data_IF_179990789661
#
_entry.id   IF_179990789661
#
_cell.length_a   1.000
_cell.length_b   1.000
_cell.length_c   1.000
_cell.angle_alpha   90.00
_cell.angle_beta   90.00
_cell.angle_gamma   90.00
#
_symmetry.space_group_name_H-M   'P 1'
#
loop_
_entity.id
_entity.type
_entity.pdbx_description
1 polymer ?
#
# COMPACT_ATOMS: atom_id res chain seq x y z
N UNK A 1 -10.02 15.55 6.55
CA UNK A 1 -9.89 17.40 6.03
C UNK A 1 -11.24 17.81 5.26
N UNK A 2 -11.77 17.03 4.78
CA UNK A 2 -13.11 17.92 4.10
C UNK A 2 -14.29 18.03 5.35
N UNK A 3 -14.88 17.19 6.15
CA UNK A 3 -15.50 17.31 6.87
C UNK A 3 -15.13 18.71 8.04
N UNK A 4 -14.27 19.13 8.29
CA UNK A 4 -13.77 20.29 9.01
C UNK A 4 -14.03 21.49 8.33
N UNK A 5 -13.77 21.45 6.92
CA UNK A 5 -13.63 22.72 6.08
C UNK A 5 -15.21 23.12 5.71
N UNK A 6 -16.19 21.55 5.32
CA UNK A 6 -17.46 22.17 5.03
C UNK A 6 -18.09 22.79 6.66
N UNK A 7 -17.59 22.02 7.69
CA UNK A 7 -18.41 22.87 8.79
C UNK A 7 -17.83 24.27 9.22
N UNK A 8 -16.79 24.48 9.03
CA UNK A 8 -16.27 26.11 9.18
C UNK A 8 -16.82 26.47 7.90
N UNK A 9 -17.43 26.27 6.63
CA UNK A 9 -17.72 27.01 5.83
C UNK A 9 -19.88 27.26 6.01
N UNK A 10 -19.76 26.67 7.29
CA UNK A 10 -21.26 26.47 7.60
C UNK A 10 -22.46 25.35 7.06
N UNK A 11 -21.99 24.57 7.12
CA UNK A 11 -22.36 23.15 6.34
C UNK A 11 -22.78 22.27 7.45
N UNK A 12 -24.45 21.61 7.54
CA UNK A 12 -24.48 20.48 8.32
C UNK A 12 -23.94 19.45 7.36
N UNK A 13 -22.76 18.32 8.09
CA UNK A 13 -22.24 17.09 7.71
C UNK A 13 -22.67 15.86 8.30
N UNK A 14 -22.88 15.12 7.22
CA UNK A 14 -23.35 13.44 7.84
C UNK A 14 -22.00 13.07 6.89
N UNK A 15 -21.22 11.76 8.24
CA UNK A 15 -20.38 11.22 7.88
C UNK A 15 -20.40 9.90 8.18
N UNK A 16 -20.82 8.97 6.71
CA UNK A 16 -20.81 7.68 6.62
C UNK A 16 -19.39 7.04 6.81
N UNK A 17 -19.30 6.44 7.88
CA UNK A 17 -17.99 5.59 8.01
C UNK A 17 -17.98 3.90 7.82
N UNK A 18 -17.41 3.05 6.84
CA UNK A 18 -17.15 1.88 6.63
C UNK A 18 -16.88 1.08 8.28
N UNK A 19 -16.00 1.19 8.72
CA UNK A 19 -14.87 1.05 9.71
C UNK A 19 -15.93 0.86 11.50
N UNK A 20 -15.58 0.06 12.36
CA UNK A 20 -15.69 0.33 13.24
C UNK A 20 -15.42 1.59 14.35
N UNK A 21 -14.01 2.06 13.87
CA UNK A 21 -13.52 3.19 14.36
C UNK A 21 -13.22 4.39 13.16
N UNK A 22 -13.33 5.57 13.50
CA UNK A 22 -13.13 6.78 12.87
C UNK A 22 -11.70 6.90 12.66
N UNK A 23 -11.37 7.41 11.50
CA UNK A 23 -9.84 7.45 10.78
C UNK A 23 -8.77 7.00 9.68
N UNK A 24 -9.57 5.57 9.15
CA UNK A 24 -9.37 5.12 8.40
C UNK A 24 -7.80 5.07 8.12
N UNK A 25 -6.75 5.42 7.69
CA UNK A 25 -5.78 4.87 7.49
C UNK A 25 -4.71 5.24 8.76
N UNK A 26 -4.84 6.52 9.30
CA UNK A 26 -4.26 7.21 10.43
C UNK A 26 -4.94 6.17 11.23
N UNK A 27 -5.75 5.62 11.73
CA UNK A 27 -6.60 4.22 13.08
C UNK A 27 -5.49 2.85 12.17
N UNK A 28 -6.07 2.59 11.36
CA UNK A 28 -5.65 1.45 10.40
C UNK A 28 -4.19 1.05 9.93
N UNK A 29 -3.83 2.08 9.32
CA UNK A 29 -2.75 1.95 8.43
C UNK A 29 -1.27 2.21 9.18
N UNK A 30 -1.39 3.18 9.76
CA UNK A 30 -0.06 3.29 10.86
C UNK A 30 0.61 2.56 11.91
N UNK A 31 2.11 1.83 11.85
CA UNK A 31 2.78 1.01 12.88
C UNK A 31 2.60 1.13 13.91
N UNK A 32 1.64 0.03 14.46
CA UNK A 32 1.62 0.73 16.31
C UNK A 32 2.72 1.22 16.99
N UNK A 33 3.80 1.33 16.87
CA UNK A 33 5.02 1.88 17.74
C UNK A 33 4.92 2.87 17.63
N UNK A 34 4.21 3.53 16.07
CA UNK A 34 3.84 4.85 16.35
C UNK A 34 2.92 5.31 16.65
N UNK A 35 2.23 5.35 18.30
CA UNK A 35 1.50 5.46 19.16
C UNK A 35 1.27 6.97 19.33
N UNK A 36 2.40 7.75 19.41
CA UNK A 36 2.04 9.49 19.64
C UNK A 36 1.29 9.58 18.42
N UNK A 37 1.64 9.56 17.36
CA UNK A 37 1.03 9.98 16.17
C UNK A 37 -0.17 9.70 16.35
N UNK A 38 -0.50 8.38 16.59
CA UNK A 38 -1.99 8.18 16.11
C UNK A 38 -2.94 8.69 17.31
N UNK A 39 -2.23 8.92 18.54
CA UNK A 39 -3.08 9.80 19.91
C UNK A 39 -3.16 10.73 19.23
N UNK A 40 -2.20 11.84 18.79
CA UNK A 40 -2.69 12.95 17.84
C UNK A 40 -3.11 13.28 16.88
N UNK A 41 -3.64 12.43 16.28
CA UNK A 41 -4.59 12.01 15.23
C UNK A 41 -6.02 11.89 15.77
N UNK A 42 -6.05 11.00 16.21
CA UNK A 42 -7.14 10.57 17.50
C UNK A 42 -7.82 11.69 18.57
N UNK A 43 -7.03 12.74 18.49
CA UNK A 43 -7.10 13.92 19.25
C UNK A 43 -8.24 15.15 18.42
N UNK A 44 -7.40 15.10 17.02
CA UNK A 44 -8.11 15.84 16.35
C UNK A 44 -9.24 15.44 15.54
N UNK A 45 -9.29 14.35 15.32
CA UNK A 45 -11.05 13.59 14.98
C UNK A 45 -12.00 13.43 16.07
N UNK A 46 -11.64 13.53 17.55
CA UNK A 46 -12.35 13.44 18.37
C UNK A 46 -13.48 14.86 18.68
N UNK A 47 -12.67 15.92 18.20
CA UNK A 47 -12.81 17.18 18.08
C UNK A 47 -13.38 17.78 16.58
N UNK A 48 -13.23 17.03 15.38
CA UNK A 48 -14.62 17.02 14.70
C UNK A 48 -15.26 16.35 14.39
N UNK A 49 -15.73 15.10 15.41
CA UNK A 49 -16.83 14.29 15.63
C UNK A 49 -17.64 15.01 16.47
N UNK A 50 -16.58 15.88 17.65
CA UNK A 50 -17.78 16.61 18.16
C UNK A 50 -18.59 17.87 18.04
N UNK A 51 -18.47 18.01 16.98
CA UNK A 51 -18.90 19.36 16.37
C UNK A 51 -20.54 19.32 15.95
N UNK A 52 -21.41 19.70 16.99
CA UNK A 52 -22.84 20.27 16.96
C UNK A 52 -23.87 20.29 15.21
N UNK A 53 -22.82 20.55 13.93
CA UNK A 53 -23.25 19.70 12.52
C UNK A 53 -22.78 18.66 12.09
N UNK A 54 -22.44 17.91 12.72
CA UNK A 54 -21.68 16.72 12.44
C UNK A 54 -22.62 15.65 13.06
N UNK A 55 -23.27 14.56 12.16
CA UNK A 55 -23.90 13.25 12.35
C UNK A 55 -23.06 12.33 12.39
N UNK A 56 -22.31 11.13 12.47
CA UNK A 56 -21.94 9.86 12.47
C UNK A 56 -22.07 9.09 12.55
N UNK A 57 -22.11 7.78 11.56
CA UNK A 57 -22.68 6.65 11.46
C UNK A 57 -21.14 5.89 11.05
N UNK A 58 -21.02 5.41 12.27
CA UNK A 58 -19.73 4.34 12.33
C UNK A 58 -20.46 2.78 11.72
N UNK A 59 -19.59 2.03 10.93
CA UNK A 59 -19.64 0.81 10.96
C UNK A 59 -20.98 0.65 9.77
N UNK A 60 -21.06 1.68 8.92
CA UNK A 60 -21.72 1.92 7.53
C UNK A 60 -21.17 1.44 6.28
N UNK A 61 -20.81 0.70 5.78
CA UNK A 61 -20.46 0.66 4.52
C UNK A 61 -21.50 1.17 3.27
N UNK A 62 -21.09 1.62 2.16
CA UNK A 62 -21.36 2.32 1.39
C UNK A 62 -21.08 1.28 0.02
N UNK A 63 -21.73 1.01 -0.99
CA UNK A 63 -21.45 0.23 -2.09
C UNK A 63 -22.36 -0.87 -2.65
N UNK A 64 -22.16 -1.60 -3.89
CA UNK A 64 -23.15 -2.69 -4.36
C UNK A 64 -23.30 -3.87 -3.32
N UNK A 65 -22.64 -3.98 -2.26
CA UNK A 65 -22.45 -4.96 -1.03
C UNK A 65 -22.30 -4.47 0.11
N UNK A 66 -22.65 -3.04 0.09
CA UNK A 66 -22.31 -2.25 1.79
C UNK A 66 -23.86 -2.12 2.14
N UNK A 67 -24.11 -1.75 2.88
CA UNK A 67 -25.07 -1.61 4.15
C UNK A 67 -26.02 -0.70 3.48
N UNK A 68 -25.96 0.49 2.34
CA UNK A 68 -26.36 1.27 1.71
C UNK A 68 -26.02 1.27 0.43
N UNK A 69 -26.66 1.20 -0.81
CA UNK A 69 -25.95 1.73 -2.07
C UNK A 69 -25.51 3.49 -2.22
N UNK A 70 -25.09 3.75 -3.26
CA UNK A 70 -24.91 4.61 -3.79
C UNK A 70 -25.79 5.83 -4.01
N UNK A 71 -27.03 4.49 -4.65
CA UNK A 71 -28.41 5.47 -5.07
C UNK A 71 -29.29 5.49 -3.87
N UNK A 72 -28.87 4.80 -2.81
CA UNK A 72 -29.86 5.04 -1.64
C UNK A 72 -29.57 6.52 -0.32
N UNK A 73 -27.57 6.62 -0.96
CA UNK A 73 -27.50 7.76 -0.44
C UNK A 73 -28.07 9.03 -0.92
N UNK A 74 -28.09 9.02 -2.33
CA UNK A 74 -28.51 10.02 -3.29
C UNK A 74 -30.32 10.24 -2.89
N UNK A 75 -31.01 9.22 -2.55
CA UNK A 75 -32.30 9.81 -2.12
C UNK A 75 -32.34 10.48 -0.81
N UNK A 76 -31.53 10.37 0.14
CA UNK A 76 -31.32 11.24 1.39
C UNK A 76 -31.68 12.87 1.02
N UNK A 77 -31.68 12.95 0.15
CA UNK A 77 -31.47 14.77 0.08
C UNK A 77 -30.95 15.72 0.41
N UNK A 78 -29.42 15.30 0.18
CA UNK A 78 -27.83 15.92 0.82
C UNK A 78 -28.02 16.65 -0.75
N UNK A 79 -27.45 18.31 -0.71
CA UNK A 79 -27.37 19.44 -1.68
C UNK A 79 -25.90 18.37 -2.07
N UNK A 80 -24.98 18.27 -1.81
CA UNK A 80 -23.59 17.58 -2.04
C UNK A 80 -23.11 16.45 -1.76
N UNK A 81 -22.45 15.61 -2.26
CA UNK A 81 -21.75 14.40 -1.94
C UNK A 81 -20.29 13.97 -2.09
N UNK A 82 -19.82 14.04 -0.82
CA UNK A 82 -18.03 13.88 -0.73
C UNK A 82 -17.74 12.57 -0.62
N UNK A 83 -16.83 12.17 -1.73
CA UNK A 83 -16.40 10.80 -1.33
C UNK A 83 -14.99 10.78 -1.26
N UNK A 84 -14.70 10.20 0.21
CA UNK A 84 -13.36 10.45 0.81
C UNK A 84 -12.88 9.05 1.57
N UNK A 85 -13.56 7.47 0.42
CA UNK A 85 -13.52 6.44 0.83
C UNK A 85 -12.00 5.73 0.59
N UNK A 86 -10.81 6.57 0.05
CA UNK A 86 -9.61 6.42 -0.44
C UNK A 86 -9.32 4.82 -1.02
N UNK A 87 -8.59 4.24 -1.37
CA UNK A 87 -8.08 3.23 -2.18
C UNK A 87 -8.26 1.82 -1.18
N UNK A 88 -9.31 1.49 -1.43
CA UNK A 88 -9.74 0.25 -0.52
C UNK A 88 -9.91 -1.01 -1.45
N UNK A 89 -9.99 -1.18 -2.64
CA UNK A 89 -9.61 -2.42 -3.05
C UNK A 89 -7.90 -2.48 -3.72
N UNK A 90 -7.67 -3.65 -3.38
CA UNK A 90 -6.35 -4.28 -3.68
C UNK A 90 -5.78 -4.70 -5.09
N UNK A 91 -4.36 -3.90 -5.54
CA UNK A 91 -4.14 -4.18 -6.77
C UNK A 91 -3.82 -5.49 -6.81
N UNK A 92 -3.70 -6.26 -8.11
CA UNK A 92 -3.13 -7.36 -8.52
C UNK A 92 -2.76 -7.86 -10.26
N UNK A 93 -1.86 -8.35 -9.83
CA UNK A 93 -0.61 -8.29 -10.79
C UNK A 93 -1.15 -9.31 -11.67
N UNK A 94 -1.99 -10.10 -11.74
CA UNK A 94 -2.75 -11.21 -12.70
C UNK A 94 -1.91 -12.17 -13.33
N UNK A 95 -0.83 -12.71 -12.25
CA UNK A 95 0.23 -13.91 -12.39
C UNK A 95 -0.64 -15.02 -11.88
N UNK A 96 -0.24 -16.16 -12.49
CA UNK A 96 -0.33 -17.44 -12.22
C UNK A 96 0.28 -17.71 -10.99
N UNK A 97 -0.85 -18.29 -9.72
CA UNK A 97 -0.93 -18.80 -8.16
C UNK A 97 -1.32 -17.35 -7.48
N UNK A 98 -1.43 -16.19 -8.25
CA UNK A 98 -2.02 -15.25 -7.16
C UNK A 98 -3.01 -15.57 -6.09
N UNK A 99 -3.77 -16.35 -6.41
CA UNK A 99 -4.49 -16.50 -5.26
C UNK A 99 -4.21 -18.22 -4.60
N UNK A 100 -2.60 -18.60 -4.77
CA UNK A 100 -2.71 -19.30 -4.22
C UNK A 100 -2.47 -19.45 -2.57
N UNK A 101 -2.45 -20.83 -1.62
CA UNK A 101 -2.53 -20.39 0.09
C UNK A 101 -0.97 -19.96 0.11
N UNK A 102 -0.73 -18.97 0.83
CA UNK A 102 0.69 -18.31 1.59
C UNK A 102 0.35 -17.01 0.81
N UNK A 103 -0.34 -16.09 -0.21
CA UNK A 103 -0.15 -15.43 -0.90
C UNK A 103 -1.19 -14.18 0.07
N UNK A 104 -0.68 -13.15 -0.12
CA UNK A 104 -1.24 -12.24 1.07
C UNK A 104 -0.98 -10.98 0.31
N UNK A 105 -2.06 -9.43 0.54
CA UNK A 105 -2.01 -8.47 -0.05
C UNK A 105 -0.95 -7.77 1.45
N UNK A 106 -0.55 -6.96 1.52
CA UNK A 106 -0.43 -5.96 1.94
C UNK A 106 -1.23 -5.66 3.09
N UNK A 107 -2.26 -4.99 2.63
CA UNK A 107 -3.33 -4.56 3.30
C UNK A 107 -3.64 -5.49 4.43
N UNK A 108 -3.77 -6.74 3.88
CA UNK A 108 -4.30 -7.61 5.07
C UNK A 108 -4.00 -7.88 6.02
N UNK A 109 -2.26 -8.05 5.96
CA UNK A 109 -1.34 -7.65 7.24
C UNK A 109 -1.24 -7.21 8.16
N UNK A 110 -1.07 -5.47 7.06
CA UNK A 110 -1.62 -3.95 8.11
C UNK A 110 -2.64 -3.89 8.68
N UNK A 111 -3.95 -4.33 8.25
CA UNK A 111 -5.50 -4.39 9.19
C UNK A 111 -5.09 -5.53 10.15
N UNK A 112 -4.26 -6.59 9.94
CA UNK A 112 -4.09 -7.38 11.01
C UNK A 112 -3.75 -6.69 12.31
N UNK A 113 -2.10 -6.19 12.03
CA UNK A 113 -1.63 -6.06 13.37
C UNK A 113 -2.26 -5.14 13.86
N UNK A 114 -2.76 -3.95 13.01
CA UNK A 114 -3.96 -2.93 13.76
C UNK A 114 -5.19 -3.27 14.08
N UNK A 115 -5.56 -4.56 14.17
CA UNK A 115 -6.50 -5.01 14.81
C UNK A 115 -8.02 -4.46 14.69
N UNK A 116 -7.81 -4.02 12.74
CA UNK A 116 -8.98 -4.28 12.16
C UNK A 116 -9.72 -5.67 11.99
N UNK A 117 -11.03 -5.82 12.55
CA UNK A 117 -11.80 -6.59 12.10
C UNK A 117 -12.76 -6.42 10.40
N UNK A 118 -12.80 -7.69 9.56
CA UNK A 118 -12.47 -9.63 10.35
C UNK A 118 -11.04 -9.81 9.65
N UNK A 119 -10.06 -8.62 9.40
CA UNK A 119 -8.61 -9.28 8.91
C UNK A 119 -7.87 -9.70 10.47
N UNK A 120 -8.70 -9.05 11.60
CA UNK A 120 -7.86 -9.13 12.59
C UNK A 120 -7.83 -10.80 13.32
N UNK A 121 -8.83 -11.41 12.66
CA UNK A 121 -9.45 -12.13 13.62
C UNK A 121 -9.09 -13.42 12.10
N UNK A 122 -8.19 -13.73 11.24
CA UNK A 122 -7.82 -14.38 10.73
C UNK A 122 -6.66 -14.41 10.93
N UNK A 123 -5.94 -15.95 10.80
CA UNK A 123 -4.50 -16.15 10.72
C UNK A 123 -4.08 -15.49 9.93
N UNK A 124 -2.66 -15.62 9.79
CA UNK A 124 -1.59 -15.16 8.91
C UNK A 124 -1.02 -16.51 8.63
N UNK A 125 -1.40 -16.97 7.24
CA UNK A 125 -0.35 -18.11 6.80
C UNK A 125 0.97 -17.84 6.81
N UNK A 126 2.13 -17.27 7.45
CA UNK A 126 3.03 -17.02 7.76
C UNK A 126 3.77 -18.43 7.79
N UNK A 127 4.72 -18.54 6.41
CA UNK A 127 5.96 -19.68 6.27
C UNK A 127 7.05 -19.05 7.12
N UNK A 128 8.27 -19.45 7.03
CA UNK A 128 9.45 -19.28 7.54
C UNK A 128 10.65 -18.28 6.45
N UNK A 129 10.26 -18.56 5.14
CA UNK A 129 10.73 -17.58 3.99
C UNK A 129 9.02 -16.76 3.45
N UNK A 130 9.57 -15.17 3.73
CA UNK A 130 8.58 -14.58 3.31
C UNK A 130 9.08 -13.94 2.00
N UNK A 131 8.31 -13.53 0.85
CA UNK A 131 8.67 -12.30 0.13
C UNK A 131 8.02 -11.30 -0.07
N UNK A 132 8.25 -10.34 0.01
CA UNK A 132 8.07 -8.79 0.20
C UNK A 132 7.76 -8.21 -1.30
N UNK A 133 6.98 -8.20 -2.30
CA UNK A 133 6.79 -7.51 -3.41
C UNK A 133 6.98 -6.18 -3.14
N UNK A 134 7.16 -5.08 -4.10
CA UNK A 134 7.72 -3.80 -3.39
C UNK A 134 8.78 -2.94 -2.14
N UNK A 135 8.82 -1.76 -3.03
CA UNK A 135 10.25 -1.28 -2.27
C UNK A 135 9.57 0.40 -1.45
N UNK A 136 8.69 0.54 -1.00
CA UNK A 136 7.72 1.60 -0.16
C UNK A 136 8.05 1.48 0.92
N UNK A 137 7.11 2.65 1.83
CA UNK A 137 7.17 2.79 3.40
C UNK A 137 6.75 1.01 3.86
N UNK A 138 5.34 1.13 3.21
CA UNK A 138 4.84 -0.08 3.95
C UNK A 138 5.59 -1.57 3.67
N UNK A 139 6.61 -1.60 2.34
CA UNK A 139 7.51 -2.77 2.71
C UNK A 139 8.15 -2.48 4.00
N UNK A 140 8.54 -1.34 4.72
CA UNK A 140 9.52 -1.51 5.39
C UNK A 140 8.49 -1.99 6.74
N UNK A 141 7.50 -0.87 7.11
CA UNK A 141 6.34 -1.61 8.15
C UNK A 141 6.42 -2.60 8.40
N UNK A 142 5.86 -4.12 6.52
CA UNK A 142 5.59 -5.37 6.93
C UNK A 142 6.94 -5.75 7.64
N UNK A 143 7.81 -5.66 6.72
CA UNK A 143 9.02 -6.29 7.03
C UNK A 143 9.74 -6.06 8.56
N UNK A 144 9.12 -4.94 9.15
CA UNK A 144 9.55 -4.75 10.76
C UNK A 144 8.87 -5.57 11.34
N UNK A 145 7.46 -5.36 11.15
CA UNK A 145 6.43 -6.63 12.06
C UNK A 145 6.96 -8.18 11.84
N UNK A 146 6.91 -8.91 10.56
CA UNK A 146 8.00 -9.96 10.77
C UNK A 146 8.91 -10.37 11.25
N UNK A 147 9.92 -9.15 11.22
CA UNK A 147 11.50 -9.38 11.72
C UNK A 147 11.46 -9.28 13.28
N UNK A 148 10.31 -8.41 13.78
CA UNK A 148 10.64 -7.89 15.24
C UNK A 148 9.46 -8.98 16.10
N UNK A 149 8.40 -9.27 15.45
CA UNK A 149 7.33 -9.31 16.11
C UNK A 149 6.74 -11.06 16.03
N UNK A 150 7.24 -11.64 14.69
CA UNK A 150 6.94 -13.09 13.80
C UNK A 150 8.12 -13.68 14.81
N UNK A 151 8.74 -14.37 15.52
CA UNK A 151 9.77 -15.42 15.38
C UNK A 151 10.09 -16.78 14.47
N UNK A 152 8.70 -16.86 13.88
CA UNK A 152 8.76 -17.77 12.95
C UNK A 152 9.16 -17.45 11.48
N UNK A 153 9.67 -16.37 11.12
CA UNK A 153 9.98 -16.08 10.16
C UNK A 153 11.68 -15.82 10.53
N UNK A 154 12.34 -16.42 9.47
CA UNK A 154 13.71 -16.82 9.67
C UNK A 154 14.54 -15.84 8.09
N UNK A 155 13.81 -15.35 7.40
CA UNK A 155 14.11 -14.55 6.13
C UNK A 155 12.62 -13.61 5.76
N UNK A 156 13.31 -12.27 5.18
CA UNK A 156 12.06 -11.41 4.23
C UNK A 156 13.23 -11.32 3.26
N UNK A 157 13.03 -11.58 1.92
CA UNK A 157 13.69 -11.27 0.91
C UNK A 157 12.56 -10.09 -0.05
N UNK A 158 12.94 -8.99 -0.12
CA UNK A 158 11.94 -7.68 -0.42
C UNK A 158 12.72 -8.21 -2.31
N UNK A 159 11.44 -8.09 -3.20
CA UNK A 159 11.38 -8.41 -4.74
C UNK A 159 11.02 -6.81 -4.67
N UNK A 160 11.88 -6.09 -5.78
CA UNK A 160 11.59 -4.75 -6.57
C UNK A 160 12.02 -4.71 -8.02
N UNK A 161 10.97 -4.72 -8.71
CA UNK A 161 11.10 -4.53 -10.11
C UNK A 161 11.97 -3.76 -10.62
N UNK A 162 12.33 -2.52 -9.80
CA UNK A 162 13.75 -1.69 -10.24
C UNK A 162 14.80 -1.85 -9.62
N UNK A 163 15.99 -1.08 -9.62
CA UNK A 163 17.27 -0.95 -8.77
C UNK A 163 16.94 -0.44 -7.13
N UNK A 164 17.96 -0.14 -6.83
CA UNK A 164 18.53 0.68 -4.95
C UNK A 164 17.57 2.02 -5.40
N UNK A 165 18.31 2.68 -6.75
CA UNK A 165 18.17 4.39 -6.34
C UNK A 165 16.72 4.26 -6.89
N UNK A 166 15.47 3.41 -7.83
CA UNK A 166 14.12 4.22 -7.42
C UNK A 166 13.29 3.61 -6.22
N UNK A 167 14.17 3.31 -5.16
CA UNK A 167 13.38 3.07 -3.81
C UNK A 167 12.19 4.30 -3.38
N UNK A 168 11.62 3.48 -3.22
CA UNK A 168 10.02 4.37 -2.44
C UNK A 168 9.71 4.58 -1.09
N UNK A 169 10.92 4.32 -0.03
CA UNK A 169 10.98 4.67 1.19
C UNK A 169 11.53 5.45 1.72
N UNK A 170 11.45 6.28 2.37
CA UNK A 170 11.71 7.34 3.23
C UNK A 170 13.27 6.48 4.51
N UNK A 171 14.13 7.38 3.75
CA UNK A 171 15.15 6.80 5.17
C UNK A 171 15.19 6.89 6.63
N UNK A 172 14.33 8.11 7.10
CA UNK A 172 13.89 7.67 8.80
C UNK A 172 12.80 6.16 8.70
N UNK A 173 12.24 5.68 7.95
CA UNK A 173 11.93 4.72 8.08
C UNK A 173 12.47 3.26 7.64
N UNK A 174 13.70 3.02 7.04
CA UNK A 174 14.44 2.46 6.41
C UNK A 174 15.15 1.86 7.71
N UNK A 175 15.56 2.86 8.77
CA UNK A 175 16.14 2.44 9.95
C UNK A 175 15.45 1.78 11.22
N UNK A 176 14.13 1.35 10.85
CA UNK A 176 14.00 0.33 11.16
C UNK A 176 13.79 -1.25 10.75
N UNK A 177 14.31 -1.42 9.94
CA UNK A 177 14.49 -2.70 9.43
C UNK A 177 16.36 -2.64 8.97
N UNK A 178 17.30 -1.83 8.98
CA UNK A 178 18.46 -1.59 9.12
C UNK A 178 18.98 -3.21 9.46
N UNK A 179 18.61 -3.28 10.84
CA UNK A 179 19.51 -3.74 12.08
C UNK A 179 19.21 -5.23 11.47
N UNK A 180 18.03 -5.79 10.94
CA UNK A 180 17.90 -7.42 10.03
C UNK A 180 18.61 -7.36 8.75
N UNK A 181 19.16 -6.61 8.02
CA UNK A 181 19.61 -6.17 6.79
C UNK A 181 20.97 -7.39 6.82
N UNK A 182 20.97 -8.01 5.96
CA UNK A 182 22.05 -8.98 5.40
C UNK A 182 23.25 -7.98 4.71
N UNK A 183 24.16 -7.64 5.53
CA UNK A 183 25.09 -7.03 4.74
C UNK A 183 26.10 -7.15 3.32
N UNK A 184 26.08 -8.45 3.75
CA UNK A 184 26.71 -9.32 2.58
C UNK A 184 26.04 -9.70 1.52
N UNK A 185 24.84 -9.65 1.70
CA UNK A 185 23.89 -10.58 0.78
C UNK A 185 23.76 -9.22 0.08
N UNK A 186 23.64 -7.83 0.99
CA UNK A 186 23.01 -6.54 0.39
C UNK A 186 24.32 -6.38 -1.04
N UNK A 187 25.56 -6.49 -0.60
CA UNK A 187 26.74 -5.89 -0.96
C UNK A 187 26.62 -7.12 -2.70
N UNK A 188 27.02 -8.15 -2.09
CA UNK A 188 26.58 -9.34 -3.35
C UNK A 188 26.05 -8.64 -3.93
N UNK A 189 24.14 -8.83 -4.30
CA UNK A 189 23.42 -8.10 -5.04
C UNK A 189 23.64 -6.92 -5.31
N UNK A 190 24.08 -5.64 -5.24
CA UNK A 190 24.40 -4.50 -5.64
C UNK A 190 25.94 -4.83 -6.83
N UNK A 191 26.37 -5.53 -6.69
CA UNK A 191 27.89 -5.87 -7.26
C UNK A 191 27.14 -6.84 -8.60
N UNK A 192 26.24 -7.96 -8.21
CA UNK A 192 25.50 -8.71 -9.44
C UNK A 192 24.99 -7.45 -10.38
N UNK A 193 24.11 -6.24 -9.95
CA UNK A 193 23.79 -5.46 -10.65
C UNK A 193 24.56 -4.60 -11.09
N UNK A 194 25.60 -4.31 -11.30
CA UNK A 194 26.44 -3.50 -11.53
C UNK A 194 26.22 -2.89 -13.03
N UNK A 195 26.19 -4.03 -13.73
CA UNK A 195 26.48 -3.27 -15.27
C UNK A 195 25.14 -2.96 -15.66
N UNK A 196 23.96 -3.69 -15.23
CA UNK A 196 22.81 -3.10 -15.53
C UNK A 196 22.42 -1.57 -14.98
N UNK A 197 23.18 -1.59 -13.66
CA UNK A 197 23.02 0.10 -13.41
C UNK A 197 23.77 1.34 -13.68
N UNK A 198 24.85 0.81 -14.22
CA UNK A 198 25.59 1.68 -14.70
C UNK A 198 25.40 2.23 -15.94
N UNK A 199 24.84 1.01 -16.70
CA UNK A 199 24.17 1.33 -18.06
C UNK A 199 23.51 2.38 -18.52
N UNK A 200 22.41 2.96 -17.46
CA UNK A 200 21.65 4.14 -16.87
C UNK A 200 22.38 5.38 -16.32
N UNK A 201 23.69 5.11 -16.04
CA UNK A 201 24.35 6.29 -15.81
C UNK A 201 24.15 6.47 -13.83
N UNK A 202 23.75 4.85 -13.14
CA UNK A 202 24.03 5.25 -11.70
C UNK A 202 25.14 4.60 -11.31
N UNK A 203 25.36 5.15 -10.07
CA UNK A 203 26.94 5.35 -9.41
C UNK A 203 26.39 4.33 -8.39
N UNK A 204 27.37 2.40 -8.29
CA UNK A 204 27.51 1.35 -7.47
C UNK A 204 27.88 2.04 -6.17
N UNK A 205 29.14 3.02 -6.42
CA UNK A 205 29.55 2.93 -5.30
C UNK A 205 28.56 4.03 -4.10
N UNK A 206 28.19 4.98 -4.86
CA UNK A 206 27.19 6.26 -3.87
C UNK A 206 25.85 5.02 -3.63
N UNK A 207 25.48 4.50 -4.56
CA UNK A 207 24.34 3.61 -4.25
C UNK A 207 24.59 2.37 -3.01
N UNK A 208 25.69 1.52 -2.92
CA UNK A 208 26.23 0.82 -2.09
C UNK A 208 26.45 1.73 -0.75
N UNK A 209 27.30 2.60 -1.07
CA UNK A 209 27.16 3.92 0.40
C UNK A 209 25.58 3.77 1.18
N UNK A 210 24.58 4.41 0.15
CA UNK A 210 23.40 5.00 0.79
C UNK A 210 22.78 3.58 1.36
N UNK A 211 22.55 2.32 1.00
CA UNK A 211 21.86 0.99 1.26
C UNK A 211 22.46 0.75 2.40
N UNK A 212 24.16 0.41 2.86
CA UNK A 212 24.71 0.10 3.52
C UNK A 212 24.57 0.76 5.10
N UNK A 213 24.27 1.96 4.96
CA UNK A 213 23.78 2.68 6.30
C UNK A 213 25.61 3.41 7.11
N UNK A 214 25.68 3.24 8.26
CA UNK A 214 26.38 4.07 9.09
C UNK A 214 27.15 2.52 9.97
N UNK A 215 26.51 1.16 9.22
CA UNK A 215 26.65 -0.11 10.25
C UNK A 215 26.59 0.00 11.75
N UNK A 216 25.91 1.01 12.17
CA UNK A 216 25.80 1.27 13.75
C UNK A 216 24.58 0.39 14.28
N UNK A 217 23.13 -0.05 13.37
CA UNK A 217 22.39 -0.71 13.89
C UNK A 217 22.09 -2.35 14.22
N UNK A 218 22.39 -2.25 15.63
CA UNK A 218 22.71 -3.97 16.24
C UNK A 218 20.94 -4.31 16.15
N UNK A 219 21.41 -5.47 15.65
CA UNK A 219 19.86 -6.45 15.27
C UNK A 219 19.63 -7.02 17.01
N UNK A 220 18.16 -6.90 17.64
CA UNK A 220 17.78 -7.38 18.71
C UNK A 220 17.94 -8.62 19.12
N UNK A 221 18.88 -9.19 19.99
CA UNK A 221 19.13 -10.67 19.82
C UNK A 221 17.89 -11.47 20.17
N UNK A 222 16.72 -11.25 20.17
CA UNK A 222 15.58 -12.10 19.82
C UNK A 222 15.28 -12.59 18.64
N UNK A 223 15.88 -12.04 17.93
CA UNK A 223 15.09 -11.94 16.50
C UNK A 223 15.77 -11.96 15.29
N UNK A 224 16.41 -13.77 15.38
CA UNK A 224 16.84 -14.30 14.24
C UNK A 224 16.92 -13.67 12.99
N UNK A 225 15.53 -13.53 12.58
CA UNK A 225 15.61 -13.29 10.67
C UNK A 225 16.26 -12.19 10.09
N UNK A 226 16.73 -12.81 9.20
CA UNK A 226 17.39 -11.66 8.26
C UNK A 226 16.48 -10.64 7.16
N UNK A 227 17.06 -10.04 6.56
CA UNK A 227 16.54 -9.53 5.36
C UNK A 227 17.45 -8.99 4.11
N UNK A 228 17.18 -9.51 3.19
CA UNK A 228 17.38 -9.59 1.68
C UNK A 228 17.10 -8.65 0.53
N UNK A 229 17.52 -8.20 -0.22
CA UNK A 229 16.99 -7.74 -1.43
C UNK A 229 17.38 -8.60 -2.67
N UNK A 230 16.13 -8.57 -3.30
CA UNK A 230 16.25 -9.27 -4.95
C UNK A 230 15.74 -7.92 -5.69
N UNK A 231 16.51 -7.08 -6.27
CA UNK A 231 16.63 -5.94 -6.97
C UNK A 231 16.22 -6.76 -8.48
N UNK A 232 15.76 -5.47 -9.39
CA UNK A 232 15.83 -5.90 -10.67
C UNK A 232 14.82 -7.05 -11.29
N UNK A 233 13.79 -7.43 -10.52
CA UNK A 233 13.14 -8.66 -10.41
C UNK A 233 11.62 -8.40 -10.73
N UNK A 234 10.62 -8.35 -11.63
CA UNK A 234 9.42 -8.86 -11.93
C UNK A 234 8.83 -9.97 -11.52
N UNK A 235 7.72 -9.69 -10.07
CA UNK A 235 7.02 -11.01 -10.21
C UNK A 235 6.45 -12.18 -11.35
N UNK A 236 6.30 -13.27 -11.65
CA UNK A 236 5.94 -13.75 -12.92
C UNK A 236 4.97 -14.81 -12.74
N UNK A 237 5.08 -15.70 -11.62
CA UNK A 237 4.56 -16.93 -11.30
C UNK A 237 4.28 -17.66 -10.22
N UNK A 238 3.46 -17.92 -9.04
CA UNK A 238 4.05 -19.02 -7.65
C UNK A 238 4.35 -19.72 -8.41
N UNK A 239 4.95 -20.77 -7.59
CA UNK A 239 5.26 -22.03 -7.58
C UNK A 239 4.67 -22.46 -6.25
N UNK A 240 3.56 -23.75 -6.43
CA UNK A 240 2.54 -24.27 -5.05
C UNK A 240 3.05 -25.67 -5.24
N UNK A 241 2.25 -26.42 -4.25
CA UNK A 241 3.10 -27.36 -3.64
C UNK A 241 1.52 -28.45 -4.25
N UNK A 242 1.52 -29.50 -4.09
CA UNK A 242 0.42 -30.31 -4.39
C UNK A 242 -1.25 -29.83 -3.55
N UNK A 243 -1.04 -29.08 -2.22
CA UNK A 243 -1.86 -28.76 -1.44
C UNK A 243 -2.30 -27.08 -2.14
N UNK A 244 -1.55 -26.81 -2.88
CA UNK A 244 -2.01 -25.30 -3.39
C UNK A 244 -1.08 -23.94 -2.57
N UNK A 245 -0.11 -24.71 -1.60
CA UNK A 245 0.48 -23.53 -1.33
C UNK A 245 1.60 -23.00 -1.76
N UNK A 246 1.91 -22.22 -1.33
CA UNK A 246 3.40 -21.67 -1.83
C UNK A 246 4.55 -21.82 -1.61
N UNK A 247 5.49 -22.77 -2.26
CA UNK A 247 6.81 -23.00 -1.89
C UNK A 247 8.14 -22.49 -2.72
N UNK A 248 7.34 -21.17 -3.64
CA UNK A 248 8.50 -20.36 -4.33
C UNK A 248 7.89 -19.10 -5.25
N UNK A 249 8.67 -18.17 -5.24
CA UNK A 249 8.22 -17.04 -6.54
C UNK A 249 9.11 -17.39 -7.80
N UNK A 250 9.01 -17.57 -8.57
CA UNK A 250 9.45 -17.68 -10.04
C UNK A 250 9.75 -15.72 -10.23
N UNK A 251 10.46 -15.17 -10.67
CA UNK A 251 10.76 -13.94 -11.19
C UNK A 251 11.78 -13.87 -12.60
N UNK A 252 11.23 -12.46 -13.30
CA UNK A 252 11.67 -12.63 -14.32
C UNK A 252 12.72 -11.13 -13.89
N UNK A 253 14.31 -11.57 -14.25
CA UNK A 253 15.08 -10.66 -14.73
C UNK A 253 14.75 -9.31 -15.30
N UNK A 254 15.11 -8.23 -15.06
CA UNK A 254 14.77 -6.61 -15.55
C UNK A 254 15.92 -6.27 -15.78
N UNK A 255 16.37 -5.43 -16.95
CA UNK A 255 17.02 -4.56 -17.33
C UNK A 255 16.27 -3.31 -17.07
N UNK A 256 17.04 -1.95 -16.41
CA UNK A 256 17.00 -0.61 -16.61
C UNK A 256 16.89 -0.04 -18.26
N UNK A 257 16.02 0.87 -18.18
CA UNK A 257 15.57 1.61 -19.23
C UNK A 257 15.49 2.74 -19.28
N UNK A 258 16.62 3.64 -19.71
CA UNK A 258 16.41 5.30 -19.64
C UNK A 258 15.82 6.23 -20.67
N UNK A 259 14.57 6.56 -20.46
CA UNK A 259 13.90 7.30 -21.53
C UNK A 259 13.56 8.43 -21.13
N UNK A 260 13.80 9.75 -21.81
CA UNK A 260 12.93 11.27 -21.34
C UNK A 260 13.53 11.35 -19.60
N UNK A 261 14.83 11.48 -19.31
CA UNK A 261 14.88 11.52 -18.02
C UNK A 261 14.37 10.16 -16.96
N UNK A 262 13.47 9.27 -17.28
CA UNK A 262 12.57 8.42 -16.70
C UNK A 262 13.60 7.26 -16.43
N UNK A 263 13.82 6.92 -15.42
CA UNK A 263 14.33 5.39 -15.63
C UNK A 263 13.07 4.34 -15.31
N UNK A 264 13.00 3.30 -16.23
CA UNK A 264 11.74 2.15 -16.38
C UNK A 264 12.60 0.79 -16.36
N UNK A 265 11.56 -0.21 -15.85
CA UNK A 265 11.82 -1.61 -16.14
C UNK A 265 11.49 -2.11 -17.04
N UNK A 266 12.39 -2.65 -18.00
CA UNK A 266 11.80 -4.33 -18.74
C UNK A 266 12.36 -5.67 -18.46
N UNK A 267 11.61 -6.51 -18.97
CA UNK A 267 12.17 -8.01 -18.70
C UNK A 267 13.26 -8.63 -19.83
N UNK A 268 13.59 -9.34 -19.10
CA UNK A 268 14.52 -9.89 -19.91
C UNK A 268 14.91 -11.14 -20.55
N UNK A 269 13.16 -11.57 -20.16
CA UNK A 269 12.87 -12.87 -20.54
C UNK A 269 14.00 -14.33 -19.74
N UNK A 270 14.76 -13.44 -18.75
CA UNK A 270 15.16 -15.10 -18.30
C UNK A 270 14.52 -15.22 -16.07
N UNK A 271 14.17 -16.02 -15.92
CA UNK A 271 13.63 -16.31 -15.27
C UNK A 271 14.09 -17.36 -13.75
N UNK A 272 14.23 -16.54 -12.38
CA UNK A 272 14.81 -17.13 -11.59
C UNK A 272 13.70 -17.55 -10.81
N UNK A 273 13.89 -18.85 -9.73
CA UNK A 273 13.16 -19.15 -8.40
C UNK A 273 13.34 -18.70 -7.30
N UNK A 274 12.89 -17.74 -6.37
CA UNK A 274 12.91 -17.92 -5.14
C UNK A 274 12.61 -18.73 -4.49
N UNK A 275 12.84 -19.36 -3.52
CA UNK A 275 12.23 -20.86 -2.48
C UNK A 275 11.46 -19.76 -1.66
N UNK A 276 10.32 -18.88 -1.59
CA UNK A 276 9.67 -18.42 -0.10
C UNK A 276 8.38 -19.53 -0.36
N UNK A 277 8.44 -19.30 1.11
CA UNK A 277 6.88 -20.16 1.98
C UNK A 277 5.65 -18.81 1.50
N UNK A 278 6.08 -17.72 1.84
CA UNK A 278 5.27 -17.06 1.95
C UNK A 278 5.30 -15.80 0.90
N UNK A 279 4.58 -14.98 0.04
CA UNK A 279 4.60 -13.91 -0.70
C UNK A 279 3.76 -12.80 0.07
N UNK A 280 3.96 -11.26 0.02
CA UNK A 280 3.11 -10.63 0.04
C UNK A 280 3.06 -9.28 -0.77
N UNK A 281 2.45 -8.91 -1.35
CA UNK A 281 2.29 -8.32 -2.13
C UNK A 281 2.31 -6.41 -1.71
N UNK A 282 3.18 -5.78 -1.71
CA UNK A 282 3.07 -3.77 -1.07
C UNK A 282 2.78 -3.29 -2.76
N UNK A 283 2.61 -3.67 -3.47
CA UNK A 283 2.60 -3.30 -4.47
C UNK A 283 1.43 -1.87 -4.99
N UNK A 284 0.72 -1.23 -4.17
CA UNK A 284 -0.29 -0.93 -3.93
C UNK A 284 -1.92 -0.73 -3.98
N UNK A 285 -2.70 0.20 -3.39
CA UNK A 285 -3.72 -0.32 -3.90
C UNK A 285 -4.50 0.58 -4.86
N UNK A 286 -5.66 0.42 -4.88
CA UNK A 286 -6.92 0.79 -6.05
C UNK A 286 -7.86 1.19 -5.61
N UNK A 287 -8.88 2.38 -5.63
CA UNK A 287 -10.21 2.31 -5.53
C UNK A 287 -10.85 1.18 -5.72
N UNK A 288 -11.99 1.31 -4.93
CA UNK A 288 -12.72 0.06 -5.11
C UNK A 288 -14.18 0.57 -6.07
N UNK A 289 -14.17 -0.13 -7.03
CA UNK A 289 -14.99 -0.09 -8.44
C UNK A 289 -16.58 -0.53 -7.66
N UNK A 290 -16.90 -1.42 -6.55
CA UNK A 290 -17.90 -1.90 -6.13
C UNK A 290 -18.60 -0.36 -5.07
N UNK A 291 -17.95 0.94 -5.18
CA UNK A 291 -18.94 1.86 -4.78
C UNK A 291 -20.27 2.35 -5.92
N UNK A 292 -19.90 2.25 -6.92
CA UNK A 292 -20.95 2.26 -7.32
C UNK A 292 -20.69 3.47 -8.66
N UNK A 293 -19.60 4.15 -8.27
CA UNK A 293 -19.02 5.23 -9.13
C UNK A 293 -18.09 4.43 -10.55
N UNK A 294 -18.32 5.22 -11.36
CA UNK A 294 -17.56 5.55 -12.59
C UNK A 294 -16.21 5.63 -12.93
N UNK A 295 -16.04 4.42 -13.57
CA UNK A 295 -14.27 3.73 -12.96
C UNK A 295 -13.39 3.27 -14.29
N UNK A 296 -12.03 3.36 -14.17
CA UNK A 296 -11.45 3.45 -15.74
C UNK A 296 -10.02 3.58 -14.73
N UNK A 297 -9.60 2.48 -15.25
CA UNK A 297 -7.71 2.62 -14.90
C UNK A 297 -7.31 2.38 -13.03
N UNK A 298 -8.41 1.95 -12.75
CA UNK A 298 -7.63 2.07 -11.15
C UNK A 298 -8.40 2.95 -10.14
N UNK A 299 -8.60 3.81 -11.29
CA UNK A 299 -9.57 5.12 -10.67
C UNK A 299 -10.82 5.49 -10.95
N UNK A 300 -11.55 6.47 -10.26
CA UNK A 300 -12.89 7.03 -10.00
C UNK A 300 -13.03 8.06 -11.35
N UNK A 301 -13.39 8.18 -12.36
CA UNK A 301 -13.48 8.55 -13.51
C UNK A 301 -13.95 9.88 -13.05
N UNK A 302 -13.24 11.03 -13.20
CA UNK A 302 -12.96 12.44 -13.21
C UNK A 302 -13.86 13.25 -13.73
N UNK A 303 -14.51 14.69 -13.19
CA UNK A 303 -14.62 15.62 -14.72
C UNK A 303 -13.58 15.68 -16.57
N UNK A 304 -13.94 15.66 -17.32
CA UNK A 304 -12.46 15.52 -18.23
C UNK A 304 -12.37 17.15 -18.74
N UNK A 305 -13.45 17.72 -18.31
CA UNK A 305 -13.84 19.11 -18.90
C UNK A 305 -13.56 19.91 -17.43
N UNK A 306 -12.81 20.36 -16.69
CA UNK A 306 -13.16 21.19 -15.72
C UNK A 306 -13.58 22.62 -16.30
N UNK A 307 -14.21 23.20 -14.96
CA UNK A 307 -14.90 24.69 -15.35
C UNK A 307 -13.21 25.46 -14.99
N UNK A 308 -13.09 26.56 -16.28
CA UNK A 308 -11.81 27.47 -16.50
C UNK A 308 -12.15 28.10 -15.11
N UNK A 309 -12.92 28.47 -14.77
CA UNK A 309 -13.54 29.60 -13.39
C UNK A 309 -13.11 28.49 -12.32
N UNK A 310 -13.34 27.75 -12.02
CA UNK A 310 -12.72 27.06 -10.46
C UNK A 310 -12.51 25.40 -11.36
N UNK A 311 -10.88 25.45 -11.95
CA UNK A 311 -10.53 24.19 -12.04
C UNK A 311 -9.81 23.24 -11.09
N UNK A 312 -9.75 24.20 -10.05
CA UNK A 312 -9.20 22.70 -9.30
C UNK A 312 -10.69 21.78 -8.32
N UNK A 313 -11.77 22.91 -8.28
CA UNK A 313 -13.36 22.06 -7.52
C UNK A 313 -13.94 21.16 -8.84
N UNK A 314 -13.94 21.54 -9.65
CA UNK A 314 -14.32 20.59 -11.11
C UNK A 314 -13.43 19.92 -11.78
N UNK A 315 -12.38 19.84 -11.70
CA UNK A 315 -11.21 18.74 -11.95
C UNK A 315 -11.47 17.56 -10.76
N UNK A 316 -12.37 17.52 -9.77
CA UNK A 316 -11.89 16.69 -8.58
C UNK A 316 -13.53 16.22 -8.79
N UNK A 317 -14.45 16.27 -9.60
CA UNK A 317 -15.98 16.08 -9.43
C UNK A 317 -16.13 14.62 -10.10
N UNK A 318 -16.47 14.06 -9.72
CA UNK A 318 -16.77 12.75 -10.48
C UNK A 318 -17.58 13.26 -11.60
N UNK A 319 -17.42 12.83 -13.03
CA UNK A 319 -18.61 13.01 -14.06
C UNK A 319 -19.26 12.15 -14.27
N UNK A 320 -20.38 11.53 -14.02
CA UNK A 320 -21.52 10.74 -14.55
C UNK A 320 -22.43 11.18 -16.03
N UNK A 321 -22.35 11.01 -16.82
CA UNK A 321 -23.35 11.42 -17.87
C UNK A 321 -24.79 11.01 -17.39
N UNK A 322 -24.96 10.00 -16.87
CA UNK A 322 -26.26 9.84 -16.67
C UNK A 322 -27.20 10.36 -15.16
N UNK A 323 -26.19 10.74 -14.22
CA UNK A 323 -26.18 11.14 -13.11
C UNK A 323 -26.14 12.97 -13.34
N UNK A 324 -26.64 13.40 -14.24
CA UNK A 324 -26.25 15.10 -14.64
C UNK A 324 -27.19 15.84 -13.66
N UNK A 325 -26.71 16.12 -12.81
CA UNK A 325 -27.25 16.81 -11.36
C UNK A 325 -27.18 16.74 -10.14
N UNK A 326 -25.92 16.05 -9.92
CA UNK A 326 -25.80 15.98 -8.16
C UNK A 326 -24.09 15.82 -8.55
N UNK A 327 -23.60 16.91 -7.72
CA UNK A 327 -22.10 17.38 -7.65
C UNK A 327 -21.64 16.16 -6.72
N UNK A 328 -20.64 15.34 -7.19
CA UNK A 328 -19.69 14.86 -6.65
C UNK A 328 -18.60 15.18 -6.52
N UNK A 329 -17.88 15.32 -5.44
CA UNK A 329 -16.43 15.99 -5.10
C UNK A 329 -15.80 14.30 -4.52
N UNK A 330 -14.68 14.29 -5.43
CA UNK A 330 -14.17 13.30 -4.57
C UNK A 330 -12.42 13.99 -4.44
N UNK A 331 -12.43 14.08 -2.75
CA UNK A 331 -11.40 14.38 -2.07
C UNK A 331 -10.43 13.36 -2.18
N UNK A 332 -8.69 14.17 -2.35
CA UNK A 332 -7.74 13.13 -2.20
C UNK A 332 -7.20 12.95 -1.28
#
# INVERSE_FOLDING_TARGET
MAPRNSLEAGAHVVLFNRDIKPGGLAEYGIFPTKHKMKQGLRKQFRAILAHPRLDYYGNCSIGEKGALTLADVQTLGFDALVVAAGAQGTRQLGIPGEDAIGVMHAKDVVYHYNHLPPFSQRALPLGKRVAIVGMGNVMIDIAHFLLRLRACVEEVVVVARRGPAERKYDAKEYRYIEPFVDQQALQHEILRLRPRLEAVGQDVAVLMAEMTGNGQATRPPDCPGRLTFRFLASPHRMLTDAAGRVRGLAVEENRLVRQQGDVSARGTGEYVELPVDTVIFAIGDRVDESLGLPYARGQFVTNPHPDAADPLVSAYQTYDPILSGTNFASGA
#
